data_IF_349672093832
#
_entry.id   IF_349672093832
#
_cell.length_a   1.000
_cell.length_b   1.000
_cell.length_c   1.000
_cell.angle_alpha   90.00
_cell.angle_beta   90.00
_cell.angle_gamma   90.00
#
_symmetry.space_group_name_H-M   'P 1'
#
loop_
_entity.id
_entity.type
_entity.pdbx_description
1 polymer ?
#
# COMPACT_ATOMS: atom_id res chain seq x y z
N UNK A 1 -16.58 2.04 -22.29
CA UNK A 1 -15.22 1.45 -21.21
C UNK A 1 -15.08 2.89 -20.58
N UNK A 2 -14.73 2.64 -19.53
CA UNK A 2 -14.14 3.84 -18.63
C UNK A 2 -13.13 4.38 -18.78
N UNK A 3 -12.59 5.48 -19.66
CA UNK A 3 -11.04 5.42 -20.03
C UNK A 3 -10.66 6.00 -18.57
N UNK A 4 -11.05 6.93 -17.53
CA UNK A 4 -10.55 7.22 -16.16
C UNK A 4 -10.03 5.80 -15.48
N UNK A 5 -10.68 4.47 -15.70
CA UNK A 5 -10.85 3.38 -15.30
C UNK A 5 -9.21 2.30 -15.80
N UNK A 6 -9.17 2.93 -16.91
CA UNK A 6 -8.22 2.15 -17.58
C UNK A 6 -6.87 2.36 -17.80
N UNK A 7 -6.89 4.14 -17.80
CA UNK A 7 -5.80 5.02 -17.30
C UNK A 7 -5.00 4.66 -16.09
N UNK A 8 -5.95 4.44 -14.94
CA UNK A 8 -5.71 4.40 -13.52
C UNK A 8 -5.34 2.84 -13.49
N UNK A 9 -5.57 1.97 -14.29
CA UNK A 9 -5.22 0.41 -14.17
C UNK A 9 -3.54 0.69 -14.76
N UNK A 10 -3.60 1.04 -16.07
CA UNK A 10 -2.54 0.94 -16.92
C UNK A 10 -0.89 1.85 -15.98
N UNK A 11 -1.68 2.41 -15.12
CA UNK A 11 -0.36 3.65 -14.45
C UNK A 11 -0.55 2.22 -13.03
N UNK A 12 -0.79 1.84 -12.32
CA UNK A 12 -1.04 0.96 -11.21
C UNK A 12 0.11 -0.58 -12.09
N UNK A 13 -0.46 -0.89 -13.13
CA UNK A 13 0.52 -2.00 -14.07
C UNK A 13 1.82 -1.30 -14.41
N UNK A 14 1.75 -0.18 -14.64
CA UNK A 14 3.19 0.02 -15.00
C UNK A 14 4.47 0.07 -13.93
N UNK A 15 3.38 0.51 -12.63
CA UNK A 15 4.45 0.58 -11.68
C UNK A 15 4.59 -0.87 -11.05
N UNK A 16 3.93 -1.72 -11.12
CA UNK A 16 3.58 -3.16 -10.84
C UNK A 16 4.79 -3.98 -11.62
N UNK A 17 4.59 -3.78 -12.95
CA UNK A 17 5.53 -4.13 -13.71
C UNK A 17 7.44 -3.74 -14.06
N UNK A 18 7.30 -2.16 -13.83
CA UNK A 18 8.77 -0.99 -14.11
C UNK A 18 9.31 -1.50 -12.37
N UNK A 19 8.87 -1.86 -11.33
CA UNK A 19 9.39 -2.89 -10.23
C UNK A 19 10.41 -3.97 -10.31
N UNK A 20 9.76 -5.17 -11.36
CA UNK A 20 10.58 -5.82 -11.54
C UNK A 20 12.04 -5.61 -12.51
N UNK A 21 11.92 -4.46 -13.19
CA UNK A 21 12.90 -3.97 -14.51
C UNK A 21 14.35 -3.23 -13.88
N UNK A 22 15.41 -3.34 -14.77
CA UNK A 22 16.54 -3.12 -14.22
C UNK A 22 17.76 -2.18 -15.38
N UNK A 23 18.07 -1.53 -15.36
CA UNK A 23 18.93 -0.97 -16.59
C UNK A 23 17.98 -0.47 -17.51
N UNK A 24 18.25 -0.17 -18.59
CA UNK A 24 17.76 0.59 -19.74
C UNK A 24 16.24 0.07 -20.08
N UNK A 25 15.67 -0.73 -19.28
CA UNK A 25 14.24 -0.74 -19.64
C UNK A 25 13.63 -0.48 -18.37
N UNK A 26 14.30 -0.30 -16.88
CA UNK A 26 13.93 0.24 -15.79
C UNK A 26 13.51 1.79 -16.29
N UNK A 27 14.24 2.62 -17.07
CA UNK A 27 14.58 3.74 -17.49
C UNK A 27 13.26 4.10 -18.43
N UNK A 28 12.97 3.52 -19.62
CA UNK A 28 11.80 3.37 -20.49
C UNK A 28 11.12 3.17 -19.70
N UNK A 29 10.27 2.32 -18.64
CA UNK A 29 9.01 2.11 -18.10
C UNK A 29 8.85 3.14 -17.22
N UNK A 30 9.91 3.66 -16.17
CA UNK A 30 9.82 5.21 -15.53
C UNK A 30 9.36 6.19 -16.87
N UNK A 31 9.93 6.81 -17.62
CA UNK A 31 9.21 7.22 -18.61
C UNK A 31 8.46 7.44 -19.19
N UNK A 32 7.56 6.42 -19.74
CA UNK A 32 6.63 5.54 -20.42
C UNK A 32 5.26 6.12 -19.15
N UNK A 33 5.67 5.88 -17.66
CA UNK A 33 4.89 5.90 -16.27
C UNK A 33 4.69 7.74 -16.26
N UNK A 34 5.87 8.31 -16.13
CA UNK A 34 5.38 9.64 -16.28
C UNK A 34 5.22 10.46 -17.13
N UNK A 35 5.07 10.16 -18.34
CA UNK A 35 4.66 10.41 -19.76
C UNK A 35 2.60 10.16 -19.76
N UNK A 36 2.43 8.67 -18.94
CA UNK A 36 1.11 8.36 -18.76
C UNK A 36 0.06 9.17 -17.78
N UNK A 37 0.91 9.44 -16.56
CA UNK A 37 0.42 10.78 -15.49
C UNK A 37 0.14 11.61 -15.88
N UNK A 38 1.47 12.73 -16.85
CA UNK A 38 0.99 13.75 -17.62
C UNK A 38 -0.63 13.58 -18.20
N UNK A 39 -0.28 12.86 -18.78
CA UNK A 39 -1.56 12.60 -20.34
C UNK A 39 -2.95 12.38 -19.37
N UNK A 40 -2.54 11.71 -17.87
CA UNK A 40 -3.84 11.15 -16.97
C UNK A 40 -4.10 12.61 -16.38
N UNK A 41 -3.60 13.49 -16.06
CA UNK A 41 -3.57 14.67 -15.02
C UNK A 41 -3.47 15.81 -16.80
N UNK A 42 -3.40 15.70 -17.65
CA UNK A 42 -3.99 16.55 -18.78
C UNK A 42 -5.48 16.12 -18.83
N UNK A 43 -5.61 14.68 -19.07
CA UNK A 43 -7.40 14.61 -19.52
C UNK A 43 -8.19 14.94 -17.99
N UNK A 44 -7.50 15.36 -16.48
CA UNK A 44 -8.72 15.93 -16.04
C UNK A 44 -8.84 17.90 -16.59
N UNK A 45 -7.59 17.98 -16.55
CA UNK A 45 -7.48 19.46 -17.16
C UNK A 45 -8.45 19.51 -18.23
N UNK A 46 -8.90 18.73 -19.09
CA UNK A 46 -9.69 18.99 -20.52
C UNK A 46 -11.28 17.93 -19.89
N UNK A 47 -11.50 17.65 -18.97
CA UNK A 47 -12.87 17.36 -18.07
C UNK A 47 -13.46 18.62 -17.65
N UNK A 48 -13.79 19.45 -18.52
CA UNK A 48 -13.92 20.66 -17.87
C UNK A 48 -15.43 20.31 -17.12
N UNK A 49 -15.93 20.51 -15.23
CA UNK A 49 -16.45 20.37 -14.62
C UNK A 49 -16.25 19.92 -13.63
N UNK A 50 -15.42 18.74 -13.69
CA UNK A 50 -14.90 17.71 -12.69
C UNK A 50 -13.33 18.41 -11.67
N UNK A 51 -12.63 19.59 -12.99
CA UNK A 51 -11.49 20.06 -12.01
C UNK A 51 -12.18 20.75 -11.00
N UNK A 52 -12.89 21.51 -10.58
CA UNK A 52 -13.76 22.28 -9.71
C UNK A 52 -13.44 22.16 -8.69
N UNK A 53 -13.91 20.24 -8.27
CA UNK A 53 -13.44 19.20 -7.02
C UNK A 53 -12.13 18.81 -6.59
N UNK A 54 -11.10 18.56 -7.70
CA UNK A 54 -9.96 18.33 -7.29
C UNK A 54 -9.10 19.61 -6.66
N UNK A 55 -9.07 20.45 -7.31
CA UNK A 55 -8.90 22.13 -6.45
C UNK A 55 -9.34 22.63 -5.37
N UNK A 56 -10.82 22.32 -5.11
CA UNK A 56 -11.35 22.56 -3.66
C UNK A 56 -10.04 21.96 -2.47
N UNK A 57 -9.87 23.23 -2.12
CA UNK A 57 -9.23 22.97 -0.41
C UNK A 57 -10.00 22.08 0.45
N UNK A 58 -11.16 22.59 0.80
CA UNK A 58 -11.89 22.36 1.76
C UNK A 58 -12.79 20.88 1.32
N UNK A 59 -12.26 20.39 0.33
CA UNK A 59 -12.94 19.57 -0.05
C UNK A 59 -11.34 18.28 0.22
N UNK A 60 -10.85 18.58 -0.28
CA UNK A 60 -9.14 17.83 0.21
C UNK A 60 -8.18 18.34 0.89
N UNK A 61 -8.56 18.64 1.95
CA UNK A 61 -7.86 19.56 2.98
C UNK A 61 -6.76 18.40 3.59
N UNK A 62 -7.00 16.91 3.85
CA UNK A 62 -6.21 16.21 3.97
C UNK A 62 -4.56 15.62 3.02
N UNK A 63 -5.25 15.79 1.85
CA UNK A 63 -4.12 15.70 0.88
C UNK A 63 -3.34 17.42 0.81
N UNK A 64 -3.89 18.34 0.50
CA UNK A 64 -3.17 19.57 0.39
C UNK A 64 -2.24 20.02 1.97
N UNK A 65 -3.12 19.43 3.13
CA UNK A 65 -2.42 19.68 4.29
C UNK A 65 -1.11 18.59 4.55
N UNK A 66 -1.38 17.72 3.63
CA UNK A 66 0.11 16.86 3.87
C UNK A 66 0.87 17.51 2.91
N UNK A 67 0.79 17.44 1.60
CA UNK A 67 1.76 18.32 0.98
C UNK A 67 2.39 19.30 1.67
N UNK A 68 1.49 20.58 2.07
CA UNK A 68 1.81 21.84 2.62
C UNK A 68 3.00 21.38 3.73
N UNK A 69 2.65 20.60 4.65
CA UNK A 69 3.39 20.03 5.91
C UNK A 69 5.08 20.02 5.37
N UNK A 70 4.60 18.87 4.45
CA UNK A 70 6.11 18.88 2.99
C UNK A 70 6.77 19.72 2.99
N UNK A 71 6.18 20.79 2.76
CA UNK A 71 6.56 21.65 1.91
C UNK A 71 7.02 22.80 2.96
N UNK A 72 6.37 22.51 3.54
CA UNK A 72 6.91 23.74 5.21
C UNK A 72 8.23 23.18 5.95
N UNK A 73 8.05 21.73 5.84
CA UNK A 73 9.43 21.17 6.91
C UNK A 73 10.64 21.17 5.51
N UNK A 74 10.36 21.16 4.21
CA UNK A 74 11.58 21.70 3.14
C UNK A 74 12.73 22.05 3.41
N UNK A 75 12.63 23.80 3.85
CA UNK A 75 13.86 24.49 4.15
C UNK A 75 14.64 23.76 5.27
N UNK A 76 14.36 22.86 5.74
CA UNK A 76 14.94 22.55 7.06
C UNK A 76 15.52 21.09 6.87
N UNK A 77 15.63 20.60 5.22
CA UNK A 77 15.72 19.09 4.93
C UNK A 77 17.86 19.82 4.93
N UNK A 78 18.12 18.52 5.02
CA UNK A 78 19.64 18.49 4.88
C UNK A 78 19.98 18.10 3.52
N UNK A 79 19.37 18.02 2.54
CA UNK A 79 19.87 18.21 0.92
C UNK A 79 18.05 19.16 0.80
N UNK A 80 17.96 20.44 0.42
CA UNK A 80 16.49 21.25 -0.08
C UNK A 80 16.47 20.14 -1.20
N UNK A 81 17.53 20.25 -2.54
CA UNK A 81 17.12 20.57 -3.39
C UNK A 81 16.99 19.07 -4.50
N UNK A 82 17.55 17.99 -3.41
CA UNK A 82 16.93 16.52 -3.24
C UNK A 82 15.77 15.94 -3.05
N UNK A 83 15.07 17.17 -1.66
CA UNK A 83 14.30 16.81 -1.51
C UNK A 83 12.90 17.51 -2.00
N UNK A 84 13.38 18.91 -2.69
CA UNK A 84 12.46 19.35 -3.77
C UNK A 84 12.23 18.72 -5.03
N UNK A 85 13.29 18.32 -5.12
CA UNK A 85 12.88 17.34 -6.95
C UNK A 85 12.25 15.90 -6.44
N UNK A 86 12.52 15.20 -5.11
CA UNK A 86 11.73 14.10 -5.06
C UNK A 86 10.15 14.67 -4.71
N UNK A 87 9.76 15.40 -3.98
CA UNK A 87 8.76 16.11 -3.12
C UNK A 87 7.54 15.91 -4.56
N UNK A 88 8.63 17.10 -5.44
CA UNK A 88 7.92 17.71 -7.17
C UNK A 88 7.46 16.63 -7.77
N UNK A 89 7.89 15.55 -8.12
CA UNK A 89 8.08 14.03 -8.68
C UNK A 89 7.28 13.61 -8.07
N UNK A 90 6.55 13.60 -6.63
CA UNK A 90 5.66 12.36 -5.96
C UNK A 90 4.33 13.20 -5.73
N UNK A 91 4.09 14.72 -5.83
CA UNK A 91 2.98 15.23 -5.54
C UNK A 91 1.91 15.03 -7.08
N UNK A 92 2.26 14.90 -8.06
CA UNK A 92 1.84 14.61 -9.60
C UNK A 92 0.74 13.30 -9.07
N UNK A 93 1.38 12.05 -8.63
CA UNK A 93 0.85 11.04 -8.43
C UNK A 93 0.02 10.91 -7.25
N UNK A 94 0.01 11.73 -5.88
CA UNK A 94 -0.75 11.78 -4.98
C UNK A 94 -2.10 12.66 -5.31
N UNK A 95 -1.94 13.45 -6.58
CA UNK A 95 -2.83 14.27 -6.95
C UNK A 95 -3.93 13.46 -7.42
N UNK A 96 -3.07 12.59 -8.75
CA UNK A 96 -3.72 11.75 -9.97
C UNK A 96 -4.87 10.90 -8.87
N UNK A 97 -3.88 10.26 -8.07
CA UNK A 97 -5.07 9.51 -7.29
C UNK A 97 -5.71 9.58 -6.52
N UNK A 98 -5.68 11.11 -5.64
CA UNK A 98 -6.97 11.68 -4.77
C UNK A 98 -8.13 11.72 -6.23
N UNK A 99 -7.90 12.46 -7.38
CA UNK A 99 -8.79 12.50 -8.61
C UNK A 99 -9.54 11.28 -8.77
N UNK A 100 -8.92 10.28 -9.03
CA UNK A 100 -9.39 9.41 -9.11
C UNK A 100 -10.32 8.84 -8.42
N UNK A 101 -10.08 8.70 -7.02
CA UNK A 101 -10.90 8.22 -6.16
C UNK A 101 -12.37 9.12 -6.28
N UNK A 102 -11.92 10.44 -6.31
CA UNK A 102 -13.19 11.50 -6.49
C UNK A 102 -13.88 11.18 -7.45
N UNK A 103 -13.22 10.77 -8.29
CA UNK A 103 -13.86 10.18 -10.08
C UNK A 103 -14.66 9.25 -9.57
N UNK A 104 -14.65 8.25 -9.11
CA UNK A 104 -15.36 7.08 -8.71
C UNK A 104 -16.17 7.33 -7.72
N UNK A 105 -16.27 8.25 -6.97
CA UNK A 105 -17.38 8.64 -6.39
C UNK A 105 -18.22 9.50 -7.15
N UNK A 106 -18.18 9.99 -8.18
CA UNK A 106 -18.90 10.84 -8.53
C UNK A 106 -19.71 10.20 -9.89
N UNK A 107 -19.35 9.15 -10.14
CA UNK A 107 -19.69 8.06 -10.90
C UNK A 107 -20.34 6.31 -10.64
N UNK A 108 -20.11 6.22 -9.39
CA UNK A 108 -20.09 5.18 -9.02
C UNK A 108 -20.60 5.00 -7.59
N UNK A 109 -21.64 4.69 -7.10
CA UNK A 109 -22.08 3.88 -5.89
C UNK A 109 -20.90 4.12 -5.14
N UNK A 110 -20.68 3.93 -3.67
CA UNK A 110 -19.63 3.78 -2.78
C UNK A 110 -19.08 2.27 -2.68
N UNK A 111 -20.15 1.16 -3.03
CA UNK A 111 -20.19 0.13 -3.20
C UNK A 111 -19.17 -0.38 -4.46
N UNK A 112 -19.93 0.08 -5.82
CA UNK A 112 -19.30 -0.42 -7.03
C UNK A 112 -18.11 0.49 -7.40
N UNK A 113 -17.61 2.24 -6.68
CA UNK A 113 -16.58 2.38 -6.61
C UNK A 113 -15.53 1.29 -6.22
N UNK A 114 -15.63 0.67 -5.11
CA UNK A 114 -14.79 -0.15 -4.48
C UNK A 114 -14.62 -1.48 -4.82
N UNK A 115 -15.46 -1.94 -5.49
CA UNK A 115 -15.29 -2.92 -6.22
C UNK A 115 -14.55 -2.89 -7.64
N UNK A 116 -14.83 -2.01 -8.00
CA UNK A 116 -14.11 -1.37 -9.42
C UNK A 116 -12.32 -1.45 -8.64
N UNK A 117 -12.10 -0.74 -8.01
CA UNK A 117 -10.64 -0.32 -6.91
C UNK A 117 -9.99 -1.94 -7.24
N UNK A 118 -11.03 -3.09 -5.86
CA UNK A 118 -10.07 -3.83 -6.05
C UNK A 118 -10.48 -4.60 -7.45
N UNK A 119 -11.08 -4.62 -8.81
CA UNK A 119 -10.79 -5.22 -9.90
C UNK A 119 -9.73 -4.52 -10.31
N UNK A 120 -9.41 -3.33 -10.77
CA UNK A 120 -7.76 -2.75 -11.07
C UNK A 120 -6.79 -4.17 -9.81
N UNK A 121 -6.71 -3.63 -9.19
CA UNK A 121 -5.90 -4.20 -7.82
C UNK A 121 -6.14 -6.13 -8.18
N UNK A 122 -6.36 -6.66 -8.07
CA UNK A 122 -6.75 -7.69 -8.62
C UNK A 122 -5.72 -8.15 -9.69
N UNK A 123 -6.58 -7.30 -10.81
CA UNK A 123 -5.81 -7.35 -12.63
C UNK A 123 -4.29 -7.16 -12.28
N UNK A 124 -4.36 -5.76 -11.71
CA UNK A 124 -2.01 -5.80 -11.76
C UNK A 124 -1.64 -5.99 -11.18
N UNK A 125 -2.35 -6.88 -9.35
CA UNK A 125 -1.24 -7.39 -9.19
C UNK A 125 -1.45 -9.17 -9.44
N UNK A 126 -2.45 -9.56 -10.54
CA UNK A 126 -2.54 -11.17 -11.18
C UNK A 126 -0.74 -10.87 -11.96
N UNK A 127 -0.32 -9.96 -12.67
CA UNK A 127 0.75 -10.33 -13.37
C UNK A 127 2.09 -11.16 -12.71
N UNK A 128 2.78 -10.18 -11.36
CA UNK A 128 3.34 -11.18 -10.97
C UNK A 128 2.98 -12.02 -10.62
N UNK A 129 1.61 -12.78 -10.05
CA UNK A 129 1.21 -14.20 -9.97
C UNK A 129 1.26 -14.83 -11.26
N UNK A 130 1.42 -14.43 -12.20
CA UNK A 130 1.06 -14.98 -13.66
C UNK A 130 2.65 -15.11 -13.93
N UNK A 131 3.74 -14.73 -13.02
CA UNK A 131 4.78 -14.41 -13.70
C UNK A 131 5.30 -15.91 -13.05
N UNK A 132 4.76 -16.03 -11.73
CA UNK A 132 5.25 -16.99 -10.57
C UNK A 132 4.65 -18.10 -11.34
N UNK A 133 3.82 -18.48 -11.64
CA UNK A 133 3.44 -19.64 -12.52
C UNK A 133 4.07 -20.43 -13.86
N UNK A 134 4.10 -19.09 -14.72
CA UNK A 134 4.96 -19.81 -15.92
C UNK A 134 6.36 -19.73 -15.85
N UNK A 135 6.93 -19.57 -14.35
CA UNK A 135 8.56 -19.62 -14.79
C UNK A 135 8.24 -20.98 -13.34
N UNK A 136 7.44 -21.70 -12.87
CA UNK A 136 7.25 -23.04 -12.55
C UNK A 136 7.28 -22.76 -10.70
N UNK A 137 7.65 -21.96 -10.44
CA UNK A 137 8.23 -21.63 -8.93
C UNK A 137 6.54 -22.31 -8.32
N UNK A 138 5.45 -22.01 -8.76
CA UNK A 138 4.28 -22.46 -8.01
C UNK A 138 4.29 -24.15 -8.13
N UNK A 139 5.68 -24.76 -8.92
CA UNK A 139 5.30 -26.03 -8.71
C UNK A 139 6.71 -26.79 -7.75
N UNK A 140 7.21 -26.02 -7.30
CA UNK A 140 8.50 -26.56 -6.93
C UNK A 140 8.07 -27.13 -5.05
N UNK A 141 9.24 -27.81 -4.95
CA UNK A 141 9.08 -28.64 -3.58
C UNK A 141 10.04 -27.64 -2.79
N UNK A 142 11.05 -26.94 -3.26
CA UNK A 142 11.89 -25.74 -2.22
C UNK A 142 11.80 -24.71 -2.78
N UNK A 143 11.90 -23.77 -1.17
CA UNK A 143 11.49 -22.33 -1.33
C UNK A 143 12.75 -21.64 -2.06
N UNK A 144 12.23 -20.67 -2.18
CA UNK A 144 13.09 -19.14 -3.27
C UNK A 144 13.18 -18.11 -2.37
N UNK A 145 13.14 -18.11 -1.08
CA UNK A 145 13.62 -17.29 -0.31
C UNK A 145 15.11 -16.45 -0.48
N UNK A 146 14.96 -15.33 -0.73
CA UNK A 146 15.92 -14.28 -0.83
C UNK A 146 16.49 -14.39 -2.46
N UNK A 147 15.74 -15.45 -3.54
CA UNK A 147 15.63 -15.37 -4.89
C UNK A 147 14.81 -14.69 -5.72
N UNK A 148 15.33 -14.86 -6.77
CA UNK A 148 14.58 -13.65 -7.74
C UNK A 148 13.80 -14.57 -8.47
N UNK A 149 12.44 -14.60 -9.05
CA UNK A 149 11.01 -15.38 -9.20
C UNK A 149 11.22 -14.22 -10.59
N UNK A 150 11.79 -14.92 -11.77
CA UNK A 150 11.72 -14.27 -13.15
C UNK A 150 12.32 -12.50 -12.41
N UNK A 151 11.39 -11.59 -13.03
CA UNK A 151 12.38 -10.34 -12.56
C UNK A 151 12.15 -9.85 -11.29
N UNK A 152 10.87 -10.46 -10.48
CA UNK A 152 11.19 -10.22 -9.52
C UNK A 152 11.73 -10.58 -8.00
N UNK A 153 11.92 -10.05 -6.98
CA UNK A 153 12.71 -10.80 -5.76
C UNK A 153 11.28 -11.28 -5.05
N UNK A 154 11.56 -12.56 -4.54
CA UNK A 154 10.08 -13.60 -4.28
C UNK A 154 9.25 -12.92 -2.80
N UNK A 155 10.05 -11.89 -2.25
CA UNK A 155 9.06 -11.26 -0.85
C UNK A 155 8.00 -10.30 -1.92
N UNK A 156 8.55 -9.58 -3.10
CA UNK A 156 7.47 -8.84 -3.89
C UNK A 156 6.17 -9.58 -4.61
N UNK A 157 6.87 -10.81 -4.78
CA UNK A 157 5.94 -12.12 -5.46
C UNK A 157 4.98 -12.56 -4.23
N UNK A 158 5.11 -12.33 -3.26
CA UNK A 158 4.43 -12.76 -1.75
C UNK A 158 3.79 -11.75 -1.65
N UNK A 159 3.86 -10.56 -1.35
CA UNK A 159 3.47 -9.24 -1.56
C UNK A 159 1.87 -9.08 -2.88
N UNK A 160 2.40 -9.81 -4.02
CA UNK A 160 1.24 -9.86 -4.95
C UNK A 160 0.19 -10.96 -4.92
N UNK A 161 0.95 -11.96 -3.88
CA UNK A 161 -0.18 -13.00 -4.26
C UNK A 161 -1.09 -12.76 -3.09
N UNK A 162 -0.24 -11.86 -1.89
CA UNK A 162 -1.37 -11.80 -0.96
C UNK A 162 -2.79 -10.65 -1.72
N UNK A 163 -2.20 -9.56 -1.84
CA UNK A 163 -3.07 -8.67 -2.48
C UNK A 163 -4.22 -9.30 -3.48
N UNK A 164 -3.52 -9.96 -4.24
CA UNK A 164 -4.55 -10.85 -5.37
C UNK A 164 -5.45 -11.57 -4.80
N UNK A 165 -5.23 -12.06 -4.06
CA UNK A 165 -6.03 -12.94 -3.32
C UNK A 165 -7.13 -12.75 -1.91
N UNK A 166 -6.34 -11.24 -1.55
CA UNK A 166 -7.20 -10.90 -0.69
C UNK A 166 -8.28 -9.79 -1.55
N UNK A 167 -8.26 -8.98 -2.62
CA UNK A 167 -8.91 -8.16 -3.53
C UNK A 167 -9.85 -9.69 -4.56
N UNK A 168 -9.53 -10.72 -4.63
CA UNK A 168 -9.93 -11.43 -5.38
C UNK A 168 -10.94 -12.58 -4.67
N UNK A 169 -10.91 -12.41 -2.98
CA UNK A 169 -11.71 -13.21 -2.06
C UNK A 169 -12.77 -11.79 -2.22
N UNK A 170 -12.39 -10.39 -1.85
CA UNK A 170 -13.55 -9.55 -1.61
C UNK A 170 -14.22 -9.43 -2.90
N UNK A 171 -14.03 -9.80 -4.50
CA UNK A 171 -14.37 -9.83 -5.45
C UNK A 171 -15.66 -10.52 -5.22
N UNK A 172 -15.13 -11.74 -5.13
CA UNK A 172 -15.95 -13.25 -5.27
C UNK A 172 -17.15 -13.40 -4.30
N UNK A 173 -16.72 -12.81 -3.22
CA UNK A 173 -17.91 -12.42 -2.08
C UNK A 173 -18.53 -11.47 -2.34
N UNK A 174 -18.94 -10.40 -3.18
CA UNK A 174 -19.18 -9.29 -3.16
C UNK A 174 -20.03 -9.00 -4.61
N UNK A 175 -19.21 -9.70 -5.68
CA UNK A 175 -19.71 -9.78 -7.65
C UNK A 175 -19.97 -11.18 -7.81
N UNK A 176 -20.85 -10.66 -8.96
CA UNK A 176 -21.38 -11.65 -9.47
C UNK A 176 -20.14 -12.24 -10.23
N UNK A 177 -19.89 -13.69 -10.52
CA UNK A 177 -19.03 -14.15 -11.06
C UNK A 177 -19.30 -15.08 -11.69
N UNK A 178 -18.92 -15.30 -12.57
CA UNK A 178 -19.52 -16.39 -13.83
C UNK A 178 -18.96 -18.01 -13.27
N UNK A 179 -19.26 -19.14 -12.98
CA UNK A 179 -19.00 -20.24 -12.46
C UNK A 179 -18.02 -20.79 -12.75
N UNK A 180 -17.66 -20.14 -13.76
CA UNK A 180 -15.66 -21.42 -14.61
C UNK A 180 -15.04 -20.24 -14.25
N UNK A 181 -15.51 -18.72 -14.18
CA UNK A 181 -14.41 -17.70 -13.16
C UNK A 181 -14.10 -18.33 -11.78
N UNK A 182 -14.96 -18.16 -11.28
CA UNK A 182 -14.88 -18.96 -10.06
C UNK A 182 -14.05 -19.86 -9.60
N UNK A 183 -14.20 -20.78 -10.98
CA UNK A 183 -13.05 -22.27 -10.32
C UNK A 183 -12.00 -21.98 -10.81
N UNK A 184 -11.92 -21.34 -11.34
CA UNK A 184 -10.17 -20.49 -11.83
C UNK A 184 -9.79 -19.86 -10.94
N UNK A 185 -10.39 -18.82 -10.43
CA UNK A 185 -10.07 -18.83 -9.45
C UNK A 185 -9.15 -19.51 -8.18
N UNK A 186 -10.43 -20.09 -7.77
CA UNK A 186 -9.81 -21.08 -6.40
C UNK A 186 -8.74 -22.03 -6.78
N UNK A 187 -8.96 -22.28 -8.25
CA UNK A 187 -7.79 -22.78 -8.53
C UNK A 187 -5.96 -21.87 -8.78
N UNK A 188 -6.12 -20.87 -8.76
CA UNK A 188 -5.21 -19.94 -9.01
C UNK A 188 -5.09 -19.17 -7.38
N UNK A 189 -5.92 -19.04 -6.44
CA UNK A 189 -5.84 -19.10 -5.46
C UNK A 189 -5.26 -20.11 -4.20
N UNK A 190 -5.12 -21.21 -4.82
CA UNK A 190 -4.76 -22.25 -4.04
C UNK A 190 -3.32 -22.50 -4.36
N UNK A 191 -3.10 -22.07 -5.54
CA UNK A 191 -1.22 -22.21 -6.30
C UNK A 191 -0.67 -21.14 -5.23
N UNK A 192 -1.32 -20.08 -5.54
CA UNK A 192 -0.78 -18.45 -5.22
C UNK A 192 -0.59 -18.79 -3.25
N UNK A 193 -1.42 -19.50 -2.42
CA UNK A 193 -1.43 -19.68 -1.09
C UNK A 193 -0.10 -20.69 -1.32
N UNK A 194 0.07 -21.63 -1.57
CA UNK A 194 1.24 -22.48 -1.78
C UNK A 194 2.65 -21.09 -2.51
N UNK A 195 2.78 -20.78 -3.41
CA UNK A 195 3.36 -19.71 -3.64
C UNK A 195 3.63 -18.36 -2.39
N UNK A 196 2.67 -18.03 -1.76
CA UNK A 196 3.11 -17.37 -0.54
C UNK A 196 4.12 -18.02 0.69
N UNK A 197 3.51 -19.74 1.05
CA UNK A 197 4.63 -20.60 1.67
C UNK A 197 5.97 -20.74 0.66
N UNK A 198 6.01 -20.92 -0.89
CA UNK A 198 7.30 -20.48 -0.74
C UNK A 198 8.24 -19.27 -1.06
N UNK A 199 7.30 -18.08 -1.02
CA UNK A 199 8.53 -17.19 -0.88
C UNK A 199 9.28 -16.57 0.49
N UNK A 200 8.52 -17.42 1.57
CA UNK A 200 8.95 -17.06 3.08
C UNK A 200 9.13 -15.63 3.67
N UNK A 201 8.05 -14.83 2.68
CA UNK A 201 7.40 -13.68 3.01
C UNK A 201 6.94 -12.87 4.58
N UNK A 202 7.60 -13.19 4.95
CA UNK A 202 6.65 -12.94 6.91
C UNK A 202 5.83 -11.50 6.79
N UNK A 203 5.84 -10.38 5.87
CA UNK A 203 4.64 -9.50 5.60
C UNK A 203 3.23 -10.51 4.95
N UNK A 204 4.04 -11.03 4.16
CA UNK A 204 2.79 -11.81 3.51
C UNK A 204 2.18 -12.81 4.58
N UNK A 205 2.57 -13.50 5.00
CA UNK A 205 1.75 -13.82 6.19
C UNK A 205 1.25 -13.42 7.30
N UNK A 206 1.70 -12.24 7.98
CA UNK A 206 1.28 -11.17 8.36
C UNK A 206 -0.25 -10.77 7.76
N UNK A 207 0.42 -10.36 6.50
CA UNK A 207 -1.05 -9.50 5.95
C UNK A 207 -2.51 -10.73 5.68
N UNK A 208 -1.98 -11.61 5.40
CA UNK A 208 -2.83 -12.89 5.01
C UNK A 208 -3.91 -13.48 6.68
N UNK A 209 -3.10 -13.16 7.68
CA UNK A 209 -3.23 -13.83 8.65
C UNK A 209 -4.32 -12.70 9.58
N UNK A 210 -3.82 -11.59 9.46
CA UNK A 210 -4.78 -10.41 10.17
C UNK A 210 -5.85 -10.00 9.18
N UNK A 211 -5.90 -10.59 7.42
CA UNK A 211 -7.22 -10.52 6.83
C UNK A 211 -8.29 -11.27 7.22
N UNK A 212 -7.22 -12.58 7.66
CA UNK A 212 -8.28 -14.36 7.84
C UNK A 212 -8.95 -13.46 9.33
N UNK A 213 -7.74 -13.28 9.96
CA UNK A 213 -8.61 -12.92 11.51
C UNK A 213 -9.74 -11.67 11.27
N UNK A 214 -10.03 -11.29 10.60
CA UNK A 214 -11.10 -10.13 10.00
C UNK A 214 -12.15 -10.90 9.70
N UNK A 215 -11.94 -11.58 8.49
CA UNK A 215 -13.17 -12.51 8.06
C UNK A 215 -13.47 -13.48 9.21
N UNK A 216 -12.62 -13.94 10.03
CA UNK A 216 -13.05 -14.72 11.62
C UNK A 216 -13.94 -14.27 12.70
N UNK A 217 -13.55 -12.92 12.99
CA UNK A 217 -13.53 -12.74 13.83
C UNK A 217 -15.03 -11.52 13.57
N UNK A 218 -15.20 -10.88 12.03
CA UNK A 218 -16.53 -10.07 11.67
C UNK A 218 -17.55 -10.38 10.85
N UNK A 219 -17.16 -11.83 10.28
CA UNK A 219 -17.95 -12.10 9.40
C UNK A 219 -19.51 -13.02 10.13
N UNK A 220 -20.86 -11.83 10.06
CA UNK A 220 -21.89 -12.78 10.89
C UNK A 220 -22.66 -14.01 10.34
N UNK A 221 -22.30 -13.95 8.89
CA UNK A 221 -23.15 -15.45 7.98
C UNK A 221 -22.18 -16.45 8.36
N UNK A 222 -20.86 -16.90 8.66
CA UNK A 222 -20.29 -17.53 9.45
C UNK A 222 -20.34 -18.29 10.45
N UNK A 223 -20.83 -19.63 10.99
CA UNK A 223 -21.19 -19.81 12.58
C UNK A 223 -20.24 -19.84 13.04
N UNK A 224 -20.22 -20.02 14.43
CA UNK A 224 -18.61 -19.55 15.43
C UNK A 224 -17.87 -21.55 15.11
N UNK A 225 -18.61 -22.24 15.00
CA UNK A 225 -17.76 -23.47 14.93
C UNK A 225 -16.66 -23.43 13.48
N UNK A 226 -17.51 -23.22 12.30
CA UNK A 226 -16.57 -23.02 11.33
C UNK A 226 -15.60 -22.14 11.01
N UNK A 227 -16.21 -20.90 12.14
CA UNK A 227 -14.75 -20.20 12.57
C UNK A 227 -13.55 -20.71 13.16
N UNK A 228 -14.06 -21.32 14.88
CA UNK A 228 -13.07 -22.66 15.01
C UNK A 228 -12.52 -23.53 14.40
N UNK A 229 -13.04 -24.16 13.22
CA UNK A 229 -12.17 -24.80 12.65
C UNK A 229 -11.35 -24.64 11.51
N UNK A 230 -11.99 -23.27 11.00
CA UNK A 230 -10.98 -22.68 10.45
C UNK A 230 -9.76 -22.01 10.86
N UNK A 231 -10.08 -21.81 11.98
CA UNK A 231 -8.78 -21.33 13.07
C UNK A 231 -7.90 -22.36 13.31
N UNK A 232 -8.31 -23.84 13.76
CA UNK A 232 -7.60 -25.39 13.96
C UNK A 232 -6.75 -25.16 12.62
N UNK A 233 -7.47 -25.16 11.55
CA UNK A 233 -6.64 -25.50 10.17
C UNK A 233 -5.76 -24.59 10.20
N UNK A 234 -5.96 -23.65 10.19
CA UNK A 234 -5.00 -22.29 10.51
C UNK A 234 -3.32 -22.87 11.08
N UNK A 235 -3.97 -23.13 12.49
CA UNK A 235 -2.81 -23.49 13.54
C UNK A 235 -2.71 -24.72 13.12
N UNK A 236 -3.08 -25.75 13.17
CA UNK A 236 -2.64 -27.10 12.14
C UNK A 236 -1.73 -27.07 11.25
N UNK A 237 -2.14 -26.50 10.29
CA UNK A 237 -1.24 -25.74 9.07
C UNK A 237 0.17 -25.09 9.65
N UNK A 238 0.20 -24.16 10.19
CA UNK A 238 1.31 -23.56 10.94
C UNK A 238 2.21 -24.37 11.88
N UNK A 239 1.82 -24.95 12.70
CA UNK A 239 2.49 -26.68 13.03
C UNK A 239 2.94 -27.80 12.51
N UNK A 240 2.76 -28.08 11.54
CA UNK A 240 3.26 -28.74 10.80
C UNK A 240 4.41 -28.06 9.55
N UNK A 241 3.60 -26.52 9.30
CA UNK A 241 4.97 -26.45 8.70
C UNK A 241 6.15 -25.88 9.64
N UNK A 242 5.91 -25.19 10.87
CA UNK A 242 7.17 -24.92 11.72
C UNK A 242 7.70 -26.20 12.47
N UNK A 243 6.96 -27.55 12.68
CA UNK A 243 7.92 -28.75 12.81
C UNK A 243 8.65 -29.59 11.57
N UNK A 244 8.07 -29.30 10.22
CA UNK A 244 8.82 -29.61 9.09
C UNK A 244 10.38 -29.32 9.16
N UNK A 245 11.37 -29.94 8.83
CA UNK A 245 12.67 -29.68 9.12
C UNK A 245 13.21 -28.68 8.03
N UNK A 246 12.87 -28.67 7.45
CA UNK A 246 13.34 -28.31 5.42
C UNK A 246 12.13 -27.32 5.83
N UNK A 247 11.68 -26.58 6.42
CA UNK A 247 9.80 -25.51 6.06
C UNK A 247 11.25 -24.09 6.01
N UNK A 248 10.38 -23.62 5.49
CA UNK A 248 10.68 -21.93 5.44
C UNK A 248 10.80 -21.49 6.75
N UNK A 249 9.99 -21.44 6.92
CA UNK A 249 10.25 -21.08 8.45
C UNK A 249 11.37 -21.77 9.18
N UNK A 250 11.51 -23.01 9.29
CA UNK A 250 13.17 -23.62 9.98
C UNK A 250 14.52 -22.94 9.07
N UNK A 251 14.38 -22.93 7.94
CA UNK A 251 15.49 -22.10 7.27
C UNK A 251 15.57 -20.67 7.37
N UNK A 252 14.35 -19.71 7.39
CA UNK A 252 14.20 -18.68 8.05
C UNK A 252 14.56 -18.08 9.36
N UNK A 253 14.27 -19.20 10.36
CA UNK A 253 14.96 -18.88 11.48
C UNK A 253 16.01 -19.37 11.78
N UNK A 254 17.49 -20.12 10.87
CA UNK A 254 18.47 -19.83 10.64
C UNK A 254 19.10 -19.03 10.34
N UNK A 255 18.80 -18.79 8.95
CA UNK A 255 19.11 -17.55 8.68
C UNK A 255 18.39 -15.99 9.50
N UNK A 256 18.09 -15.84 10.37
CA UNK A 256 17.35 -14.86 11.10
C UNK A 256 18.52 -14.96 12.46
N UNK A 257 18.83 -16.29 12.66
CA UNK A 257 19.82 -16.38 13.77
C UNK A 257 21.07 -15.85 14.03
N UNK A 258 21.66 -16.44 12.40
CA UNK A 258 22.92 -16.16 11.73
C UNK A 258 22.69 -13.85 11.31
N UNK A 259 22.01 -13.59 11.38
CA UNK A 259 21.77 -12.38 11.08
C UNK A 259 22.09 -11.21 12.16
N UNK A 260 20.79 -12.09 13.33
CA UNK A 260 20.95 -11.98 14.90
C UNK A 260 22.46 -11.56 15.90
N UNK A 261 23.20 -12.62 15.72
CA UNK A 261 24.41 -12.86 15.65
C UNK A 261 25.26 -11.88 14.88
N UNK A 262 24.79 -11.43 13.92
CA UNK A 262 26.50 -10.61 12.66
C UNK A 262 25.55 -9.22 13.41
N UNK A 263 24.16 -8.85 14.03
CA UNK A 263 23.52 -7.01 14.39
C UNK A 263 22.89 -7.20 12.92
N UNK A 264 21.72 -6.50 13.00
CA UNK A 264 20.65 -6.44 12.01
C UNK A 264 20.93 -5.26 11.46
N UNK A 265 21.65 -4.55 10.72
CA UNK A 265 22.16 -3.39 10.23
C UNK A 265 20.78 -2.42 10.23
N UNK A 266 19.68 -2.82 9.50
CA UNK A 266 18.66 -1.74 9.13
C UNK A 266 17.97 -1.62 10.86
N UNK A 267 18.22 -2.71 11.67
CA UNK A 267 17.70 -1.88 13.07
C UNK A 267 18.79 -1.02 14.05
N UNK A 268 19.84 -1.16 13.51
CA UNK A 268 20.91 -0.49 13.83
C UNK A 268 20.70 0.85 13.52
N UNK A 269 20.34 1.14 11.96
CA UNK A 269 20.42 2.39 11.19
C UNK A 269 19.38 3.22 11.81
N UNK A 270 18.25 2.20 11.99
CA UNK A 270 16.86 2.83 12.66
C UNK A 270 17.42 3.56 13.73
N UNK A 271 17.53 2.65 14.88
CA UNK A 271 18.12 2.92 15.69
C UNK A 271 18.89 4.21 16.41
N UNK A 272 20.04 4.38 15.42
CA UNK A 272 20.76 5.26 15.03
C UNK A 272 19.95 6.68 14.64
N UNK A 273 19.03 6.87 13.42
CA UNK A 273 18.37 7.77 13.21
C UNK A 273 17.15 7.95 14.48
N UNK A 274 17.35 7.06 15.59
CA UNK A 274 16.50 8.07 16.48
C UNK A 274 17.19 8.45 17.51
N UNK A 275 18.57 7.88 17.78
CA UNK A 275 19.23 8.54 18.71
C UNK A 275 19.75 10.08 18.54
N UNK A 276 19.47 10.64 16.86
CA UNK A 276 19.28 11.69 16.35
C UNK A 276 19.10 12.50 16.75
N UNK A 277 16.87 12.25 16.72
CA UNK A 277 15.78 12.85 17.25
C UNK A 277 15.97 12.98 18.41
N UNK A 278 16.64 12.14 19.49
CA UNK A 278 16.24 12.47 20.82
C UNK A 278 17.68 13.30 20.89
N UNK A 279 18.80 13.68 20.39
CA UNK A 279 19.45 14.41 20.19
C UNK A 279 19.49 15.71 19.92
N UNK A 280 18.67 15.59 18.87
CA UNK A 280 18.52 16.91 17.89
C UNK A 280 17.10 17.34 17.93
N UNK A 281 15.80 17.90 18.92
CA UNK A 281 14.37 18.10 18.94
C UNK A 281 14.20 18.87 18.05
N UNK A 282 14.89 19.89 16.93
CA UNK A 282 14.38 20.37 15.67
C UNK A 282 14.03 19.49 14.76
N UNK A 283 15.11 18.29 14.65
CA UNK A 283 15.05 17.48 13.38
C UNK A 283 13.81 16.09 14.21
N UNK A 284 13.80 16.29 15.41
CA UNK A 284 12.13 15.40 15.31
C UNK A 284 11.38 15.64 15.00
N UNK A 285 10.93 17.37 14.94
CA UNK A 285 10.16 17.74 14.50
C UNK A 285 9.76 18.04 12.75
N UNK A 286 10.78 18.69 12.32
CA UNK A 286 10.92 18.42 10.89
C UNK A 286 11.26 17.76 9.42
N UNK A 287 12.20 16.44 10.95
CA UNK A 287 12.56 15.44 9.84
C UNK A 287 14.29 16.25 9.01
N UNK A 288 14.55 14.35 8.81
CA UNK A 288 15.63 14.80 7.61
C UNK A 288 15.29 15.58 6.13
N UNK A 289 14.59 15.67 6.15
CA UNK A 289 14.02 16.15 4.82
C UNK A 289 13.68 14.84 3.66
N UNK A 290 12.55 14.64 2.53
CA UNK A 290 12.18 14.07 1.79
C UNK A 290 13.02 13.05 1.42
N UNK A 291 13.10 11.82 1.32
CA UNK A 291 13.85 10.85 0.96
C UNK A 291 15.74 10.87 1.11
N UNK A 292 15.87 11.92 2.28
CA UNK A 292 16.98 12.00 2.89
C UNK A 292 17.32 11.06 3.91
N UNK A 293 16.84 9.68 4.10
CA UNK A 293 17.52 9.02 5.28
C UNK A 293 18.34 8.88 5.79
N UNK A 294 19.80 8.48 4.30
CA UNK A 294 20.87 8.18 4.10
C UNK A 294 21.33 9.42 4.36
N UNK A 295 21.36 11.09 3.67
CA UNK A 295 22.49 12.05 4.03
C UNK A 295 21.97 12.45 5.43
N UNK A 296 20.96 12.07 6.13
CA UNK A 296 20.73 12.29 7.15
C UNK A 296 21.59 11.62 8.04
N UNK A 297 21.45 10.54 8.06
CA UNK A 297 22.65 9.45 8.82
C UNK A 297 23.82 9.79 9.06
N UNK A 298 24.42 10.35 7.79
CA UNK A 298 25.81 11.34 7.50
C UNK A 298 25.99 11.90 8.40
N UNK A 299 25.05 13.29 7.87
CA UNK A 299 25.54 14.52 8.64
C UNK A 299 25.10 14.52 10.25
N UNK A 300 24.79 13.47 10.91
CA UNK A 300 24.57 13.85 12.27
C UNK A 300 24.38 12.30 13.01
N UNK A 301 24.86 11.46 12.50
CA UNK A 301 25.69 10.30 12.61
C UNK A 301 26.62 9.39 12.68
N UNK A 302 27.71 10.35 11.24
CA UNK A 302 28.46 9.89 10.65
C UNK A 302 28.55 8.58 10.01
N UNK A 303 27.18 8.18 9.74
CA UNK A 303 26.51 6.71 9.03
C UNK A 303 26.87 6.56 7.51
N UNK A 304 28.02 5.97 7.03
CA UNK A 304 27.59 5.81 5.70
C UNK A 304 27.23 4.39 5.24
N UNK A 305 26.12 4.98 4.62
CA UNK A 305 25.18 3.64 4.44
C UNK A 305 24.45 3.47 2.91
N UNK A 306 24.13 2.78 2.27
CA UNK A 306 23.27 2.47 0.98
C UNK A 306 22.42 1.74 1.24
N UNK A 307 21.89 2.01 2.54
CA UNK A 307 20.67 1.10 2.96
C UNK A 307 19.40 1.91 3.46
N UNK A 308 18.33 1.86 2.56
CA UNK A 308 17.27 2.65 3.34
C UNK A 308 16.50 1.92 5.25
N UNK A 309 15.93 3.19 5.05
CA UNK A 309 14.74 2.27 6.71
C UNK A 309 14.06 1.11 6.18
N UNK A 310 13.37 0.95 4.98
CA UNK A 310 13.17 -0.11 5.08
C UNK A 310 11.85 -0.50 5.35
N UNK A 311 11.09 0.49 5.43
CA UNK A 311 9.66 0.85 6.64
C UNK A 311 8.84 1.99 5.86
N UNK A 312 7.86 2.18 4.99
CA UNK A 312 6.97 2.90 4.54
C UNK A 312 6.65 3.88 5.87
N UNK A 313 6.46 3.45 6.43
CA UNK A 313 5.98 4.71 8.04
C UNK A 313 7.11 5.18 8.90
N UNK A 314 7.96 4.67 9.07
CA UNK A 314 9.50 5.16 9.30
C UNK A 314 9.96 6.32 8.24
N UNK A 315 9.95 5.91 7.01
CA UNK A 315 10.11 6.62 6.41
C UNK A 315 9.96 8.34 6.21
N UNK A 316 8.18 8.05 6.51
CA UNK A 316 7.15 9.34 6.52
C UNK A 316 8.15 10.10 7.98
N UNK A 317 8.36 9.24 8.83
CA UNK A 317 9.37 9.94 9.61
C UNK A 317 10.60 10.38 9.84
N UNK A 318 10.97 9.59 9.18
CA UNK A 318 12.28 9.89 9.23
C UNK A 318 12.75 11.26 8.15
N UNK A 319 11.48 11.23 7.03
CA UNK A 319 12.10 12.27 5.73
C UNK A 319 10.87 13.29 6.61
N UNK A 320 9.70 13.48 7.07
CA UNK A 320 8.45 14.73 7.15
C UNK A 320 8.74 15.21 8.75
N UNK A 321 9.37 14.48 9.84
CA UNK A 321 9.50 14.46 10.71
C UNK A 321 8.20 14.24 11.47
N UNK A 322 8.09 14.31 13.13
CA UNK A 322 6.82 14.16 13.47
C UNK A 322 5.93 14.54 13.13
N UNK A 323 5.82 15.89 12.71
CA UNK A 323 4.57 16.69 12.15
C UNK A 323 4.05 16.44 11.32
N UNK A 324 4.73 15.76 9.95
CA UNK A 324 3.79 15.19 8.96
C UNK A 324 3.65 13.70 8.93
N UNK A 325 4.12 12.93 10.09
CA UNK A 325 4.42 11.69 10.71
C UNK A 325 2.70 11.49 11.82
N UNK A 326 2.59 12.37 12.17
CA UNK A 326 1.06 12.51 13.33
C UNK A 326 0.01 13.19 11.72
N UNK A 327 0.39 13.99 11.34
CA UNK A 327 -0.41 14.07 10.23
C UNK A 327 -1.43 12.94 9.02
N UNK A 328 -0.17 11.97 8.97
CA UNK A 328 -0.30 10.87 7.89
C UNK A 328 -1.02 9.76 9.00
N UNK A 329 -0.42 9.86 9.44
CA UNK A 329 -1.03 8.41 11.05
C UNK A 329 -2.33 8.69 11.58
N UNK A 330 -2.48 10.03 11.75
CA UNK A 330 -4.25 10.28 11.90
C UNK A 330 -4.99 10.90 11.06
N UNK A 331 -4.95 11.19 10.01
CA UNK A 331 -5.74 11.23 8.97
C UNK A 331 -5.69 10.54 7.84
N UNK A 332 -4.81 9.59 7.57
CA UNK A 332 -5.06 8.94 6.79
C UNK A 332 -4.85 6.99 7.30
N UNK A 333 -4.16 6.81 7.78
CA UNK A 333 -3.79 5.69 8.30
C UNK A 333 -4.60 5.48 9.29
N UNK A 334 -4.81 6.06 10.81
CA UNK A 334 -5.90 5.44 11.83
C UNK A 334 -7.30 5.86 10.99
N UNK A 335 -7.57 6.90 10.37
CA UNK A 335 -9.04 7.38 9.98
C UNK A 335 -9.00 5.90 9.18
N UNK A 336 -8.45 5.53 7.64
CA UNK A 336 -8.86 4.59 6.94
C UNK A 336 -8.93 3.04 7.80
N UNK A 337 -8.23 2.78 8.95
CA UNK A 337 -8.66 2.06 9.65
C UNK A 337 -10.02 1.76 10.77
N UNK A 338 -10.49 2.93 11.15
CA UNK A 338 -11.18 3.11 12.07
C UNK A 338 -12.86 3.30 10.79
N UNK A 339 -12.70 3.75 9.90
CA UNK A 339 -14.16 4.00 9.01
C UNK A 339 -14.13 2.41 8.59
N UNK A 340 -13.29 1.90 8.28
CA UNK A 340 -13.12 0.35 7.42
C UNK A 340 -13.63 -0.75 8.67
N UNK A 341 -12.92 -0.47 9.95
CA UNK A 341 -13.38 -0.92 10.92
C UNK A 341 -15.18 -0.82 11.10
N UNK A 342 -15.29 -0.05 11.45
CA UNK A 342 -16.52 0.48 11.25
C UNK A 342 -18.15 0.20 10.21
N UNK A 343 -17.55 0.05 8.88
CA UNK A 343 -18.63 -0.03 8.01
C UNK A 343 -18.20 -1.15 7.14
N UNK A 344 -17.14 -1.24 6.93
CA UNK A 344 -16.50 -2.10 5.72
C UNK A 344 -15.84 -3.39 6.36
N UNK A 345 -15.87 -3.65 7.12
CA UNK A 345 -14.93 -5.15 8.23
C UNK A 345 -16.16 -6.28 8.45
N UNK A 346 -17.04 -6.09 8.35
CA UNK A 346 -17.96 -7.15 8.06
C UNK A 346 -18.23 -8.03 6.36
N UNK A 347 -18.06 -7.29 5.57
CA UNK A 347 -17.89 -7.88 4.13
C UNK A 347 -16.40 -7.71 3.29
N UNK A 348 -15.65 -7.46 3.53
CA UNK A 348 -14.24 -7.04 3.26
C UNK A 348 -13.69 -7.23 3.64
N UNK A 349 -12.13 -7.71 3.84
CA UNK A 349 -10.62 -8.10 4.16
C UNK A 349 -9.46 -7.50 3.31
N UNK A 350 -9.50 -6.75 2.70
CA UNK A 350 -8.05 -6.14 1.95
C UNK A 350 -7.54 -5.47 2.85
N UNK A 351 -8.13 -4.85 3.72
CA UNK A 351 -7.64 -3.34 4.24
C UNK A 351 -6.40 -3.83 5.34
N UNK A 352 -6.04 -4.42 6.18
CA UNK A 352 -5.22 -5.23 7.14
C UNK A 352 -3.97 -5.54 6.10
N UNK A 353 -4.08 -6.36 5.27
CA UNK A 353 -2.87 -6.38 4.13
C UNK A 353 -2.23 -4.91 3.64
N UNK A 354 -3.01 -4.41 3.28
CA UNK A 354 -2.41 -3.29 2.70
C UNK A 354 -1.78 -1.71 3.74
N UNK A 355 -1.89 -2.30 5.14
CA UNK A 355 -2.07 -1.63 6.25
C UNK A 355 0.11 -2.04 6.72
N UNK A 356 0.17 -3.72 6.44
CA UNK A 356 0.66 -4.27 6.97
C UNK A 356 2.08 -4.10 5.96
N UNK A 357 1.57 -4.97 5.17
CA UNK A 357 2.55 -4.93 3.72
C UNK A 357 3.57 -3.66 3.76
N UNK A 358 2.92 -2.32 3.62
CA UNK A 358 4.29 -1.45 3.47
C UNK A 358 4.88 -0.97 4.95
N UNK A 359 4.55 -1.74 5.69
CA UNK A 359 5.64 -1.49 7.14
C UNK A 359 7.10 -2.40 6.72
N UNK A 360 7.03 -2.99 5.64
CA UNK A 360 8.24 -3.96 5.09
C UNK A 360 8.81 -3.62 3.61
N UNK A 361 8.20 -2.51 3.06
CA UNK A 361 8.69 -1.69 1.81
C UNK A 361 9.73 -1.02 2.03
N UNK A 362 10.42 -1.16 0.83
CA UNK A 362 11.93 -0.45 0.91
C UNK A 362 11.87 0.86 1.45
N UNK A 363 10.99 1.89 0.88
CA UNK A 363 11.27 2.91 0.66
C UNK A 363 9.45 4.16 0.77
N UNK A 364 9.36 5.19 0.76
CA UNK A 364 7.93 5.94 0.21
C UNK A 364 8.59 6.62 -0.74
N UNK A 365 8.09 6.21 -2.18
CA UNK A 365 7.83 6.88 -3.48
C UNK A 365 6.86 6.40 -4.35
N UNK A 366 6.44 6.88 -5.49
CA UNK A 366 5.23 6.98 -5.94
C UNK A 366 5.75 5.93 -6.92
N UNK A 367 7.00 5.00 -7.46
CA UNK A 367 7.11 3.91 -8.13
C UNK A 367 7.56 2.81 -7.26
N UNK A 368 6.98 3.12 -5.96
CA UNK A 368 7.20 1.53 -5.23
C UNK A 368 6.04 0.88 -5.76
N UNK A 369 6.30 -0.40 -5.22
CA UNK A 369 5.30 -1.95 -5.84
C UNK A 369 3.73 -1.56 -4.91
N UNK A 370 3.78 -1.04 -4.09
CA UNK A 370 2.63 -0.97 -2.64
C UNK A 370 1.97 0.43 -3.53
N UNK A 371 2.33 1.24 -3.77
CA UNK A 371 2.31 2.72 -3.55
C UNK A 371 0.76 3.22 -4.12
N UNK A 372 0.52 2.40 -5.11
CA UNK A 372 -0.51 2.84 -5.75
C UNK A 372 -2.08 2.10 -4.56
N UNK A 373 -2.22 0.83 -4.65
CA UNK A 373 -3.20 0.63 -3.95
C UNK A 373 -3.18 0.68 -2.41
N UNK A 374 -2.23 1.34 -1.92
CA UNK A 374 -2.40 1.54 -0.35
C UNK A 374 -2.80 2.93 -0.48
N UNK A 375 -2.00 3.66 -0.68
CA UNK A 375 -2.97 5.46 -1.37
C UNK A 375 -4.07 5.74 -1.49
N UNK A 376 -4.13 4.82 -2.37
CA UNK A 376 -5.87 4.60 -3.16
C UNK A 376 -7.08 4.68 -2.30
N UNK A 377 -6.39 3.74 -1.18
CA UNK A 377 -7.28 2.64 -0.06
C UNK A 377 -7.31 3.81 0.70
N UNK A 378 -6.05 4.81 0.70
CA UNK A 378 -6.33 5.97 2.49
C UNK A 378 -7.36 7.18 1.62
N UNK A 379 -6.76 7.47 0.53
CA UNK A 379 -8.03 8.46 0.01
C UNK A 379 -9.35 7.93 -0.10
N UNK A 380 -9.62 6.83 -0.49
CA UNK A 380 -10.99 6.34 -0.39
C UNK A 380 -11.63 6.81 1.03
N UNK A 381 -10.88 6.26 2.02
CA UNK A 381 -11.43 6.30 3.27
C UNK A 381 -11.23 7.84 3.93
N UNK A 382 -10.74 8.33 3.43
CA UNK A 382 -10.74 10.33 3.74
C UNK A 382 -12.18 10.70 3.17
N UNK A 383 -11.98 9.99 1.68
CA UNK A 383 -13.71 10.60 1.42
C UNK A 383 -14.79 9.98 1.44
N UNK A 384 -14.85 8.48 2.17
CA UNK A 384 -16.09 8.11 2.23
C UNK A 384 -16.64 8.63 3.59
N UNK A 385 -15.77 8.89 4.62
CA UNK A 385 -16.26 9.63 5.87
C UNK A 385 -17.02 11.10 5.63
N UNK A 386 -16.25 11.65 4.79
CA UNK A 386 -16.42 12.68 3.87
C UNK A 386 -18.33 12.89 3.74
N UNK A 387 -18.19 11.80 3.25
CA UNK A 387 -20.01 11.26 2.47
C UNK A 387 -21.02 10.37 3.74
N UNK A 388 -20.08 9.89 4.45
CA UNK A 388 -20.67 8.96 6.02
C UNK A 388 -21.08 10.09 6.66
N UNK A 389 -20.30 11.07 7.26
CA UNK A 389 -20.64 12.22 8.29
C UNK A 389 -21.35 13.79 7.37
N UNK A 390 -22.87 13.83 7.84
CA UNK A 390 -23.17 14.72 6.90
C UNK A 390 -22.62 15.87 7.99
N UNK A 391 -21.93 16.55 6.91
CA UNK A 391 -21.85 17.74 7.32
C UNK A 391 -23.36 19.05 7.38
N UNK A 392 -23.76 19.15 8.55
CA UNK A 392 -24.54 19.40 9.03
C UNK A 392 -25.09 21.12 8.78
N UNK A 393 -24.07 21.54 8.20
CA UNK A 393 -24.11 23.17 8.20
C UNK A 393 -24.49 23.13 6.48
N UNK A 394 -25.66 22.31 5.80
CA UNK A 394 -26.44 23.04 4.84
C UNK A 394 -28.17 23.46 5.27
N UNK A 395 -27.71 23.30 6.64
CA UNK A 395 -29.29 23.61 7.20
C UNK A 395 -29.14 24.98 7.67
N UNK A 396 -27.98 25.91 7.53
CA UNK A 396 -27.98 27.10 7.78
C UNK A 396 -28.51 28.05 6.48
N UNK A 397 -28.41 27.33 5.06
CA UNK A 397 -28.21 28.72 4.03
C UNK A 397 -29.71 28.28 3.58
N UNK A 398 -30.67 27.08 3.91
CA UNK A 398 -32.06 27.36 3.50
C UNK A 398 -33.09 28.01 4.01
N UNK A 399 -32.37 28.26 5.74
CA UNK A 399 -33.36 29.40 6.39
C UNK A 399 -33.56 30.80 6.38
N UNK A 400 -31.99 31.26 5.83
CA UNK A 400 -31.88 32.51 5.11
C UNK A 400 -32.30 33.10 3.85
N UNK A 401 -32.74 31.72 3.55
CA UNK A 401 -33.61 32.06 1.99
C UNK A 401 -35.26 32.13 2.56
N UNK A 402 -35.54 31.74 3.64
CA UNK A 402 -36.97 31.81 3.57
C UNK A 402 -37.54 32.99 4.63
N UNK A 403 -36.76 33.54 5.35
CA UNK A 403 -36.74 34.98 5.65
C UNK A 403 -36.44 36.12 5.02
N UNK A 404 -35.89 35.91 3.84
CA UNK A 404 -36.01 36.97 2.92
C UNK A 404 -37.22 37.46 1.69
#
# INVERSE_FOLDING_TARGET
MDWHLVMYFLNTFLVIYGYGLRGGAFQAAKLIRTGLVIVSLLGILFAQGQIKYIFNQQKNWALYGFIGLNVIVLPFSVDVFWSFERLSAWIPFLIYTNYFVVYLFKHYSKEEAKIKLLQVFSLAYFYPVAMMLVTGVAFQATNVYGQYVGVYKANVIGWACTLFIVSSFDLYANSPMKKWVQYLFFFIAFLTLWGIVLTGSRSSYAGLALSSAVLIARNRKISIYLKAAALTCILAFAYYIVMSPDSVVNLRSKYAGIRRQRGEIRFQLAQKAFEVFTNDPGVLLTGFGFDNFKAGLEVYADVHTDLASHNSYLEILFSGGLLSFLFFLIFYAINAFWVYVRYDSPYFVFLPSLMIIPYFESNLNAGQFLFFPWMTVLFYYIHVRSLQIPVHEMSLHNTQKREA
#
